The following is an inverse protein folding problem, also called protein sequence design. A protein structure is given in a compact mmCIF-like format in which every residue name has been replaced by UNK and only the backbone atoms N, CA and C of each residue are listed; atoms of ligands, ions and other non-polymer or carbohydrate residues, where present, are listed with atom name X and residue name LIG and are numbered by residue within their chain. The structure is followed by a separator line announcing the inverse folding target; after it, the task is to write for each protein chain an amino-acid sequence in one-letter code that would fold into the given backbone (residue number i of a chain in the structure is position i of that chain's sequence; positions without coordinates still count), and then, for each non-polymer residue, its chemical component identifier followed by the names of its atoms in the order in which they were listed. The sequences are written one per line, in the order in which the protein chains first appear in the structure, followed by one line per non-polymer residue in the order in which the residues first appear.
data_IF_349027305619
#
_entry.id   IF_349027305619
#
_cell.length_a   1.000
_cell.length_b   1.000
_cell.length_c   1.000
_cell.angle_alpha   90.00
_cell.angle_beta   90.00
_cell.angle_gamma   90.00
#
_symmetry.space_group_name_H-M   'P 1'
#
loop_
_entity.id
_entity.type
_entity.pdbx_description
1 polymer ?
#
# COMPACT_ATOMS: atom_id res chain seq x y z
N UNK A 1 -0.99 2.96 -6.73
CA UNK A 1 -0.59 3.12 -5.23
C UNK A 1 -1.35 2.16 -4.41
N UNK A 2 -2.52 1.97 -4.38
CA UNK A 2 -3.19 0.88 -3.81
C UNK A 2 -2.80 -0.73 -3.60
N UNK A 3 -2.24 -1.44 -4.33
CA UNK A 3 -1.56 -2.55 -4.17
C UNK A 3 -0.22 -2.37 -3.23
N UNK A 4 0.41 -1.36 -3.43
CA UNK A 4 1.86 -1.21 -2.42
C UNK A 4 1.50 -0.53 -1.37
N UNK A 5 0.27 0.20 -1.06
CA UNK A 5 -0.03 0.73 0.04
C UNK A 5 -0.85 -0.14 0.75
N UNK A 6 -1.76 -1.27 0.03
CA UNK A 6 -1.99 -2.54 1.03
C UNK A 6 -0.71 -3.57 1.82
N UNK A 7 0.55 -3.37 0.70
CA UNK A 7 1.63 -4.07 0.92
C UNK A 7 2.43 -3.41 2.50
N UNK A 8 2.12 -2.39 2.43
CA UNK A 8 2.84 -1.60 3.15
C UNK A 8 1.94 -1.43 4.58
N UNK A 9 0.69 -1.37 4.37
CA UNK A 9 0.21 -1.44 5.85
C UNK A 9 -0.14 -3.08 6.23
N UNK A 10 -0.11 -4.16 5.73
CA UNK A 10 -0.32 -5.76 5.57
C UNK A 10 0.43 -6.55 6.72
N UNK A 11 1.60 -5.55 7.42
CA UNK A 11 2.99 -5.83 8.74
C UNK A 11 1.90 -5.85 9.64
N UNK A 12 2.17 -6.70 10.43
CA UNK A 12 1.64 -7.18 11.83
C UNK A 12 2.98 -6.28 13.20
N UNK A 13 3.74 -6.27 12.36
CA UNK A 13 4.83 -5.57 13.58
C UNK A 13 5.09 -3.78 12.46
N UNK A 14 4.38 -3.06 12.13
CA UNK A 14 4.58 -1.83 11.79
C UNK A 14 5.53 -1.00 13.04
N UNK A 15 6.83 -0.01 11.94
CA UNK A 15 7.80 0.85 12.87
C UNK A 15 6.91 1.42 14.05
N UNK A 16 5.48 2.02 13.00
CA UNK A 16 5.00 2.84 14.23
C UNK A 16 3.28 2.90 13.82
N UNK A 17 2.47 2.14 14.97
CA UNK A 17 1.22 2.32 14.77
C UNK A 17 0.20 3.49 14.70
N UNK A 18 -0.20 4.17 14.61
CA UNK A 18 -1.18 5.05 14.78
C UNK A 18 -2.04 4.81 15.90
N UNK A 19 -2.00 6.39 16.91
CA UNK A 19 -2.68 6.20 18.22
C UNK A 19 -3.59 6.81 18.04
N UNK A 20 -5.17 5.41 17.93
CA UNK A 20 -6.25 5.75 18.19
C UNK A 20 -6.46 5.01 19.41
N UNK A 21 -7.39 5.23 20.10
CA UNK A 21 -7.84 4.05 21.68
C UNK A 21 -8.14 3.33 21.26
N UNK A 22 -9.52 3.14 20.28
CA UNK A 22 -10.00 1.87 19.36
C UNK A 22 -8.88 0.88 18.94
N UNK A 23 -7.65 1.54 18.51
CA UNK A 23 -6.99 0.72 17.75
C UNK A 23 -6.16 -0.37 19.00
N UNK A 24 -6.30 -1.59 19.34
CA UNK A 24 -5.53 -2.34 20.55
C UNK A 24 -4.45 -2.84 19.75
N UNK A 25 -3.99 -3.14 18.61
CA UNK A 25 -2.64 -3.64 18.11
C UNK A 25 -3.16 -3.89 16.10
N UNK A 26 -1.88 -3.90 15.91
CA UNK A 26 -2.36 -3.68 14.36
C UNK A 26 -2.69 -5.29 13.46
N UNK A 27 -3.77 -4.45 12.76
CA UNK A 27 -5.01 -5.38 12.80
C UNK A 27 -5.45 -5.10 11.02
N UNK A 28 -4.30 -4.65 10.14
CA UNK A 28 -4.78 -4.03 8.64
C UNK A 28 -4.55 -5.44 7.79
N UNK A 29 -3.39 -6.52 8.18
CA UNK A 29 -2.99 -7.36 7.67
C UNK A 29 -4.31 -8.60 7.71
N UNK A 30 -4.41 -8.68 9.00
CA UNK A 30 -5.90 -9.48 8.76
C UNK A 30 -7.20 -8.89 8.29
N UNK A 31 -7.90 -7.54 8.85
CA UNK A 31 -8.88 -6.81 8.15
C UNK A 31 -8.84 -7.06 6.25
N UNK A 32 -7.53 -7.14 5.60
CA UNK A 32 -7.45 -6.99 4.09
C UNK A 32 -7.38 -8.82 3.93
N UNK A 33 -7.25 -9.35 4.81
CA UNK A 33 -8.01 -10.90 4.06
C UNK A 33 -9.54 -11.14 4.81
N UNK A 34 -9.90 -10.66 5.39
CA UNK A 34 -11.22 -10.57 5.60
C UNK A 34 -12.11 -9.87 4.35
N UNK A 35 -11.36 -9.13 4.29
CA UNK A 35 -12.50 -8.65 2.33
C UNK A 35 -11.82 -9.42 1.37
N UNK A 36 -10.76 -10.27 1.49
CA UNK A 36 -10.58 -11.43 0.35
C UNK A 36 -11.43 -12.49 0.62
N UNK A 37 -11.80 -12.82 1.88
CA UNK A 37 -12.76 -13.54 2.39
C UNK A 37 -14.46 -13.00 1.63
N UNK A 38 -14.84 -11.98 2.27
CA UNK A 38 -16.29 -11.09 1.88
C UNK A 38 -16.25 -11.52 0.27
N UNK A 39 -14.94 -10.88 -0.05
CA UNK A 39 -15.19 -10.84 -2.07
C UNK A 39 -15.05 -12.50 -2.19
N UNK A 40 -15.36 -13.29 -1.63
CA UNK A 40 -15.13 -15.03 -2.71
C UNK A 40 -13.66 -15.06 -3.21
N UNK A 41 -12.68 -14.39 -2.92
CA UNK A 41 -10.99 -14.59 -3.48
C UNK A 41 -10.65 -15.77 -2.97
N UNK A 42 -11.00 -16.29 -1.64
CA UNK A 42 -10.05 -17.15 -0.98
C UNK A 42 -10.51 -18.52 -0.93
N UNK A 43 -9.66 -19.37 -0.72
CA UNK A 43 -10.13 -21.01 -0.45
C UNK A 43 -10.17 -21.47 1.12
N UNK A 44 -10.68 -22.37 1.38
CA UNK A 44 -10.44 -23.27 2.92
C UNK A 44 -8.89 -23.50 2.86
N UNK A 45 -8.65 -22.92 4.07
CA UNK A 45 -7.63 -23.21 4.58
C UNK A 45 -5.99 -22.36 4.31
N UNK A 46 -6.99 -21.25 3.54
CA UNK A 46 -5.23 -20.11 3.15
C UNK A 46 -5.27 -19.74 4.42
N UNK A 47 -3.34 -19.20 4.26
CA UNK A 47 -3.27 -18.56 5.26
C UNK A 47 -3.53 -17.41 4.96
N UNK A 48 -3.94 -16.47 6.08
CA UNK A 48 -3.64 -14.62 5.71
C UNK A 48 -3.14 -14.29 4.59
N UNK A 49 -1.49 -14.09 4.71
CA UNK A 49 -0.89 -13.69 3.60
C UNK A 49 -1.66 -13.88 2.20
N UNK A 50 -1.64 -15.81 1.85
CA UNK A 50 -2.10 -15.89 0.41
C UNK A 50 -3.45 -15.35 0.07
N UNK A 51 -4.14 -14.81 0.95
CA UNK A 51 -5.62 -14.12 1.06
C UNK A 51 -5.66 -12.33 0.37
N UNK A 52 -3.99 -12.09 1.06
CA UNK A 52 -4.11 -10.77 0.66
C UNK A 52 -3.61 -10.59 -0.70
N UNK A 53 -2.52 -11.45 -0.94
CA UNK A 53 -2.08 -11.90 -2.55
C UNK A 53 -2.97 -11.95 -3.50
N UNK A 54 -4.44 -12.73 -3.21
CA UNK A 54 -5.21 -13.04 -4.10
C UNK A 54 -6.03 -12.06 -4.26
N UNK A 55 -5.90 -11.28 -3.04
CA UNK A 55 -6.90 -9.38 -3.10
C UNK A 55 -5.50 -8.50 -3.91
N UNK A 56 -4.64 -8.45 -3.78
CA UNK A 56 -4.01 -7.76 -4.80
C UNK A 56 -3.59 -7.93 -6.36
N UNK A 57 -3.46 -9.70 -6.73
CA UNK A 57 -4.27 -10.18 -7.79
C UNK A 57 -5.39 -9.92 -8.80
N UNK A 58 -6.63 -9.64 -7.53
CA UNK A 58 -7.77 -9.68 -8.35
C UNK A 58 -8.04 -8.25 -8.40
N UNK A 59 -7.26 -6.70 -7.48
CA UNK A 59 -7.04 -4.82 -8.37
C UNK A 59 -6.30 -4.78 -9.37
N UNK A 60 -5.04 -6.15 -9.39
CA UNK A 60 -4.55 -5.93 -10.58
C UNK A 60 -4.56 -6.40 -11.96
N UNK A 61 -6.05 -7.26 -11.75
CA UNK A 61 -6.71 -7.57 -12.89
C UNK A 61 -7.28 -6.50 -13.04
N UNK A 62 -8.40 -6.32 -12.57
CA UNK A 62 -9.18 -4.83 -12.30
C UNK A 62 -8.40 -3.62 -13.02
N UNK A 63 -7.32 -3.56 -12.60
CA UNK A 63 -6.53 -2.21 -13.24
C UNK A 63 -6.32 -2.79 -14.82
N UNK A 64 -6.32 -3.76 -15.14
CA UNK A 64 -5.30 -3.96 -16.36
C UNK A 64 -6.37 -3.65 -17.38
N UNK A 65 -7.84 -4.40 -16.41
CA UNK A 65 -9.04 -4.21 -17.16
C UNK A 65 -9.37 -3.04 -17.57
N UNK A 66 -9.18 -2.17 -16.72
CA UNK A 66 -9.82 -0.55 -16.88
C UNK A 66 -8.67 0.30 -17.25
N UNK A 67 -7.88 -0.58 -17.94
CA UNK A 67 -6.30 0.47 -18.68
C UNK A 67 -5.16 1.23 -17.79
N UNK A 68 -5.51 1.10 -16.79
CA UNK A 68 -4.90 1.63 -15.77
C UNK A 68 -3.16 1.51 -16.21
N UNK A 69 -2.48 2.14 -16.31
CA UNK A 69 -1.01 1.97 -16.48
C UNK A 69 -0.15 1.02 -14.90
N UNK A 70 0.63 0.46 -14.78
CA UNK A 70 1.41 -0.31 -13.80
C UNK A 70 1.96 0.58 -13.30
N UNK A 71 2.43 1.70 -13.60
CA UNK A 71 3.49 2.51 -13.00
C UNK A 71 3.46 4.02 -13.33
N UNK A 72 3.54 4.70 -12.12
CA UNK A 72 3.67 6.41 -12.58
C UNK A 72 4.37 6.49 -13.69
N UNK A 73 5.35 5.78 -14.11
CA UNK A 73 6.68 6.54 -15.02
C UNK A 73 5.49 5.42 -16.28
N UNK A 74 4.71 4.24 -16.50
CA UNK A 74 3.94 4.33 -17.41
C UNK A 74 2.73 5.20 -17.81
N UNK A 75 2.50 5.76 -16.70
CA UNK A 75 1.52 7.01 -16.69
C UNK A 75 2.01 8.36 -17.15
N UNK A 76 3.45 8.30 -17.59
CA UNK A 76 3.98 9.35 -18.58
C UNK A 76 4.71 10.39 -17.75
N UNK A 77 4.92 9.96 -16.44
CA UNK A 77 5.77 11.26 -15.42
C UNK A 77 7.25 10.85 -15.67
N UNK A 78 7.80 11.90 -16.25
CA UNK A 78 9.44 12.14 -16.40
C UNK A 78 10.48 11.59 -15.24
N UNK A 79 11.06 10.60 -14.96
CA UNK A 79 12.03 9.97 -14.10
C UNK A 79 12.75 11.31 -13.62
N UNK A 80 13.47 11.66 -14.25
CA UNK A 80 14.00 13.05 -13.56
C UNK A 80 13.32 14.13 -12.61
N UNK A 81 12.14 13.98 -13.11
CA UNK A 81 11.24 15.06 -12.88
C UNK A 81 10.63 14.91 -11.54
N UNK A 82 10.16 13.01 -11.84
CA UNK A 82 10.08 12.53 -10.33
C UNK A 82 10.67 12.82 -9.03
N UNK A 83 12.28 12.05 -9.53
CA UNK A 83 13.42 12.08 -8.55
C UNK A 83 13.27 13.42 -8.17
N UNK A 84 13.19 14.41 -8.68
CA UNK A 84 13.34 15.74 -8.26
C UNK A 84 12.37 16.34 -7.20
N UNK A 85 11.21 16.04 -7.57
CA UNK A 85 10.50 16.31 -5.84
C UNK A 85 9.72 15.13 -5.60
N UNK A 86 10.17 13.87 -5.46
CA UNK A 86 9.72 12.97 -4.22
C UNK A 86 10.03 13.30 -3.23
N UNK A 87 11.35 13.90 -2.65
CA UNK A 87 11.53 14.15 -1.23
C UNK A 87 10.08 14.78 -0.60
N UNK A 88 9.93 15.81 -1.42
CA UNK A 88 8.77 17.18 -1.11
C UNK A 88 7.81 16.62 -0.95
N UNK A 89 7.44 15.26 -2.15
CA UNK A 89 5.98 14.74 -1.96
C UNK A 89 5.83 13.87 -1.12
N UNK A 90 6.80 12.72 -0.29
CA UNK A 90 6.93 12.38 0.77
C UNK A 90 6.65 13.40 1.91
N UNK A 91 7.03 14.47 2.37
CA UNK A 91 6.83 15.26 2.85
C UNK A 91 5.22 16.41 3.28
N UNK A 92 5.36 16.20 2.00
CA UNK A 92 3.63 16.96 1.65
C UNK A 92 2.75 15.76 2.31
N UNK A 93 2.75 14.35 1.51
CA UNK A 93 2.02 13.39 2.00
C UNK A 93 1.94 12.68 3.47
N UNK A 94 2.61 13.07 4.26
CA UNK A 94 3.18 12.91 5.57
C UNK A 94 2.10 14.05 6.20
N UNK A 95 1.88 15.32 5.83
CA UNK A 95 1.17 15.95 6.30
C UNK A 95 -0.09 16.17 5.89
N UNK A 96 -0.23 15.41 4.96
CA UNK A 96 -1.42 15.56 4.55
C UNK A 96 -2.94 14.91 5.43
N UNK A 97 -3.93 15.67 5.89
CA UNK A 97 -4.90 15.29 6.82
C UNK A 97 -5.99 14.01 7.00
N UNK A 98 -5.14 13.02 5.46
CA UNK A 98 -5.60 11.24 5.62
C UNK A 98 -4.50 10.38 6.07
N UNK A 99 -3.81 11.13 6.15
CA UNK A 99 -2.33 10.29 6.66
C UNK A 99 -2.56 10.12 8.49
N UNK A 100 -3.11 10.60 9.28
CA UNK A 100 -3.38 10.25 10.25
C UNK A 100 -4.48 9.70 10.81
N UNK A 101 -5.14 8.90 9.55
CA UNK A 101 -6.27 8.01 9.83
C UNK A 101 -5.26 6.46 9.70
N UNK A 102 -4.13 6.40 8.82
CA UNK A 102 -3.49 5.23 8.06
C UNK A 102 -3.66 4.44 9.60
N UNK A 103 -3.44 2.62 9.37
CA UNK A 103 -3.33 1.89 10.45
C UNK A 103 -1.61 1.86 10.70
N UNK A 104 -1.12 2.07 10.05
CA UNK A 104 0.42 2.45 10.54
C UNK A 104 0.59 3.79 10.09
N UNK A 105 1.20 4.56 11.18
CA UNK A 105 1.82 5.92 10.96
C UNK A 105 3.03 6.17 10.46
N UNK A 106 3.43 7.11 8.90
CA UNK A 106 4.27 6.67 8.27
C UNK A 106 5.48 7.10 8.49
N UNK A 107 6.10 6.94 8.13
CA UNK A 107 7.83 7.57 8.32
C UNK A 107 7.86 8.25 6.87
N UNK A 108 8.17 9.70 6.87
CA UNK A 108 8.84 10.17 5.66
C UNK A 108 9.03 9.44 4.38
N UNK A 109 10.67 8.97 5.06
CA UNK A 109 11.07 7.87 4.31
C UNK A 109 10.50 6.69 3.58
N UNK A 110 9.64 5.57 4.38
CA UNK A 110 8.71 4.87 4.22
C UNK A 110 7.72 5.48 2.98
N UNK A 111 7.38 6.34 3.05
CA UNK A 111 6.46 7.05 2.07
C UNK A 111 7.03 7.19 0.82
N UNK A 112 8.58 7.67 0.76
CA UNK A 112 9.25 8.04 -0.44
C UNK A 112 9.46 6.31 -0.88
N UNK A 113 9.88 5.37 -0.22
CA UNK A 113 10.12 4.09 -0.42
C UNK A 113 8.86 3.54 -1.29
N UNK A 114 7.64 3.96 -1.10
CA UNK A 114 6.09 3.28 -1.26
C UNK A 114 6.27 4.09 -2.89
N UNK A 115 6.27 5.40 -3.02
CA UNK A 115 6.31 6.15 -4.19
C UNK A 115 7.35 5.75 -5.23
N UNK A 116 8.78 5.28 -4.59
CA UNK A 116 9.46 5.00 -5.67
C UNK A 116 9.43 3.81 -6.23
N UNK A 117 8.88 2.68 -5.33
CA UNK A 117 8.66 1.38 -5.93
C UNK A 117 7.12 1.66 -6.63
N UNK A 118 6.43 2.71 -6.82
CA UNK A 118 4.53 2.80 -7.48
C UNK A 118 5.59 3.02 -8.71
N UNK A 119 6.62 4.15 -8.88
CA UNK A 119 7.19 4.76 -10.13
C UNK A 119 8.01 3.57 -10.95
N UNK A 120 8.64 2.88 -10.71
CA UNK A 120 9.01 1.51 -11.13
C UNK A 120 8.06 0.71 -11.39
N UNK A 121 6.83 0.66 -10.75
CA UNK A 121 6.16 -0.81 -11.22
C UNK A 121 6.80 -1.38 -10.81
N UNK A 122 7.01 -1.50 -9.26
CA UNK A 122 7.93 -2.47 -8.31
C UNK A 122 6.70 -3.05 -7.25
N UNK A 123 6.98 -3.69 -6.34
CA UNK A 123 6.09 -4.56 -5.51
C UNK A 123 6.90 -4.00 -4.25
N UNK A 124 6.57 -2.76 -3.19
CA UNK A 124 6.83 -2.43 -1.74
C UNK A 124 7.60 -4.02 -1.42
N UNK A 125 8.42 -3.86 -1.03
CA UNK A 125 8.99 -5.14 0.01
C UNK A 125 9.89 -3.97 1.53
N UNK A 126 9.51 -4.77 2.52
CA UNK A 126 9.79 -3.58 3.86
C UNK A 126 11.28 -3.99 3.37
N UNK A 127 12.43 -2.67 4.06
CA UNK A 127 13.80 -2.73 4.55
C UNK A 127 13.85 -3.74 5.86
#
# INVERSE_FOLDING_TARGET
LICNVIRYNANDNPTKQTAFSQYDRPQARRRYAEIADHLGLSTPGDRTAAKIEKLLAWLESIKAELGIPKSIREAGVQEADFLAHVDKLSEDAFDDQCTGANPRYPLVSELRQLLLASFYGEAFAEQ
#
